data_IF_734372191890
#
_entry.id   IF_734372191890
#
_cell.length_a   1.000
_cell.length_b   1.000
_cell.length_c   1.000
_cell.angle_alpha   90.00
_cell.angle_beta   90.00
_cell.angle_gamma   90.00
#
_symmetry.space_group_name_H-M   'P 1'
#
loop_
_entity.id
_entity.type
_entity.pdbx_description
1 polymer ?
#
# COMPACT_ATOMS: atom_id res chain seq x y z
N UNK A 1 8.30 9.10 -15.80
CA UNK A 1 7.25 9.48 -14.73
C UNK A 1 7.73 10.23 -13.11
N UNK A 2 6.80 11.70 -13.51
CA UNK A 2 7.48 12.42 -12.02
C UNK A 2 6.42 11.70 -10.46
N UNK A 3 7.13 11.47 -9.89
CA UNK A 3 6.89 10.44 -8.42
C UNK A 3 6.39 12.06 -7.50
N UNK A 4 7.02 12.84 -7.71
CA UNK A 4 7.39 13.93 -6.56
C UNK A 4 5.98 14.40 -5.63
N UNK A 5 5.06 14.31 -6.87
CA UNK A 5 3.63 14.90 -6.00
C UNK A 5 3.00 13.30 -5.20
N UNK A 6 3.20 12.25 -5.25
CA UNK A 6 3.13 11.10 -4.70
C UNK A 6 4.04 10.96 -3.24
N UNK A 7 5.33 11.40 -3.11
CA UNK A 7 6.21 11.92 -2.67
C UNK A 7 5.79 12.79 -1.61
N UNK A 8 5.08 13.45 -1.77
CA UNK A 8 4.59 14.99 -1.18
C UNK A 8 3.60 14.36 -0.56
N UNK A 9 2.37 13.73 -1.55
CA UNK A 9 1.21 13.68 -0.99
C UNK A 9 1.47 12.11 0.52
N UNK A 10 2.64 11.29 0.35
CA UNK A 10 2.89 10.27 1.34
C UNK A 10 3.60 11.40 2.66
N UNK A 11 4.44 12.56 2.81
CA UNK A 11 4.77 13.34 3.27
C UNK A 11 6.48 12.17 3.60
N UNK A 12 6.84 11.96 2.76
CA UNK A 12 7.99 11.08 2.42
C UNK A 12 8.87 11.05 1.49
N UNK A 13 10.40 11.20 1.36
CA UNK A 13 10.90 11.35 0.09
C UNK A 13 12.13 10.66 0.63
N UNK A 14 11.93 9.60 -0.73
CA UNK A 14 12.86 8.70 -0.76
C UNK A 14 14.35 8.63 -0.62
N UNK A 15 14.73 7.46 -0.11
CA UNK A 15 16.49 7.98 -0.06
C UNK A 15 16.90 6.63 -1.32
N UNK A 16 16.26 5.44 -1.35
CA UNK A 16 15.63 3.99 -2.02
C UNK A 16 14.33 4.56 -3.32
N UNK A 17 14.45 5.53 -4.31
CA UNK A 17 13.34 5.68 -5.30
C UNK A 17 13.00 4.32 -5.77
N UNK A 18 14.27 3.50 -6.36
CA UNK A 18 13.58 1.58 -6.32
C UNK A 18 12.50 0.86 -5.60
N UNK A 19 12.40 1.45 -4.44
CA UNK A 19 11.61 1.26 -3.72
C UNK A 19 9.70 1.40 -3.87
N UNK A 20 10.49 2.75 -4.37
CA UNK A 20 8.63 3.52 -4.80
C UNK A 20 8.05 3.07 -6.23
N UNK A 21 9.12 2.90 -6.84
CA UNK A 21 9.39 2.51 -7.94
C UNK A 21 8.10 0.84 -8.51
N UNK A 22 9.14 0.02 -7.45
CA UNK A 22 8.49 -1.44 -7.06
C UNK A 22 7.03 -1.27 -6.50
N UNK A 23 6.76 -0.81 -5.72
CA UNK A 23 5.89 -0.67 -5.18
C UNK A 23 4.30 -0.01 -5.87
N UNK A 24 4.51 0.49 -7.04
CA UNK A 24 3.96 1.13 -7.93
C UNK A 24 3.47 -0.15 -9.05
N UNK A 25 4.64 -1.27 -9.24
CA UNK A 25 4.92 -1.84 -10.21
C UNK A 25 4.07 -3.09 -10.13
N UNK A 26 3.13 -3.50 -11.10
CA UNK A 26 1.73 -4.25 -10.90
C UNK A 26 2.60 -5.87 -12.14
N UNK A 27 2.39 -7.16 -11.82
CA UNK A 27 3.12 -7.84 -12.46
C UNK A 27 2.52 -8.12 -13.71
N UNK A 28 1.82 -7.26 -14.62
CA UNK A 28 1.44 -7.42 -15.28
C UNK A 28 2.56 -6.40 -16.06
N UNK A 29 2.74 -5.55 -15.61
CA UNK A 29 3.81 -4.70 -16.34
C UNK A 29 5.47 -4.94 -16.58
N UNK A 30 5.74 -5.94 -15.61
CA UNK A 30 7.08 -6.68 -15.29
C UNK A 30 7.34 -7.78 -15.98
N UNK A 31 8.05 -7.54 -17.08
CA UNK A 31 8.58 -9.33 -17.98
C UNK A 31 9.69 -9.55 -17.36
N UNK A 32 10.52 -9.17 -15.99
CA UNK A 32 11.71 -9.45 -15.78
C UNK A 32 11.33 -10.13 -14.36
N UNK A 33 12.57 -10.94 -13.49
CA UNK A 33 12.54 -11.73 -12.44
C UNK A 33 11.88 -11.12 -11.28
N UNK A 34 11.28 -12.88 -10.52
CA UNK A 34 10.86 -12.34 -8.95
C UNK A 34 11.29 -11.31 -8.63
N UNK A 35 10.34 -10.37 -7.92
CA UNK A 35 10.88 -9.11 -6.96
C UNK A 35 10.73 -7.91 -7.65
N UNK A 36 10.93 -7.68 -9.01
CA UNK A 36 10.41 -6.47 -9.68
C UNK A 36 9.16 -5.58 -9.20
N UNK A 37 8.31 -6.50 -8.73
CA UNK A 37 6.41 -6.01 -8.52
C UNK A 37 6.25 -6.08 -7.57
N UNK A 38 5.08 -4.94 -6.74
CA UNK A 38 4.72 -4.91 -5.85
C UNK A 38 4.47 -5.87 -4.66
N UNK A 39 4.00 -7.33 -5.07
CA UNK A 39 3.54 -8.48 -4.77
C UNK A 39 4.60 -8.66 -3.33
N UNK A 40 6.09 -8.57 -3.00
CA UNK A 40 6.70 -9.18 -1.60
C UNK A 40 6.38 -7.80 -0.99
N UNK A 41 6.20 -6.01 -2.00
CA UNK A 41 6.25 -5.25 -0.42
C UNK A 41 4.69 -5.30 0.10
N UNK A 42 3.54 -5.34 -1.08
CA UNK A 42 2.50 -5.77 -0.41
C UNK A 42 2.81 -6.90 0.70
N UNK A 43 3.19 -7.84 0.74
CA UNK A 43 2.91 -8.73 1.66
C UNK A 43 3.76 -8.66 3.00
N UNK A 44 4.75 -7.48 2.58
CA UNK A 44 5.38 -7.08 3.98
C UNK A 44 4.60 -5.90 4.35
N UNK A 45 3.63 -5.24 3.98
CA UNK A 45 3.01 -3.56 4.44
C UNK A 45 1.61 -4.14 4.95
N UNK A 46 0.84 -5.17 4.81
CA UNK A 46 0.29 -5.77 5.37
C UNK A 46 0.61 -6.23 6.23
N UNK A 47 1.32 -6.72 7.07
CA UNK A 47 1.85 -6.94 8.33
C UNK A 47 2.49 -5.87 9.01
N UNK A 48 3.05 -4.91 8.47
CA UNK A 48 3.58 -3.80 8.92
C UNK A 48 2.29 -2.96 9.44
N UNK A 49 1.12 -2.72 8.44
CA UNK A 49 0.19 -1.96 8.85
C UNK A 49 -0.62 -2.47 9.58
N UNK A 50 -1.02 -4.18 10.27
CA UNK A 50 -1.36 -4.61 10.91
C UNK A 50 -1.14 -4.39 12.34
N UNK A 51 0.54 -4.52 12.73
CA UNK A 51 1.22 -4.25 13.63
C UNK A 51 0.93 -2.90 13.99
N UNK A 52 1.15 -1.63 13.37
CA UNK A 52 0.87 -0.83 13.89
C UNK A 52 -0.34 -0.25 14.09
N UNK A 53 -1.54 -0.41 13.16
CA UNK A 53 -3.30 -0.53 13.62
C UNK A 53 -3.10 -1.04 15.15
N UNK A 54 -2.71 -2.28 15.14
CA UNK A 54 -3.02 -3.21 16.77
C UNK A 54 -2.54 -2.54 17.70
N UNK A 55 -1.41 -1.84 17.59
CA UNK A 55 -0.74 -1.37 18.44
C UNK A 55 -1.28 0.28 19.01
N UNK A 56 -1.80 0.78 17.97
CA UNK A 56 -2.93 2.25 18.19
C UNK A 56 -3.69 1.91 18.96
N UNK A 57 -4.76 0.67 18.39
CA UNK A 57 -6.01 0.50 19.45
C UNK A 57 -5.64 -0.41 20.86
N UNK A 58 -4.25 -0.67 21.09
CA UNK A 58 -4.04 -1.32 22.30
C UNK A 58 -4.06 0.30 22.93
N UNK A 59 -3.22 0.97 22.52
CA UNK A 59 -2.84 2.03 23.48
C UNK A 59 -3.82 3.21 23.57
N UNK A 60 -5.24 3.28 22.60
CA UNK A 60 -6.65 4.33 22.56
C UNK A 60 -7.55 3.65 23.50
N UNK A 61 -7.21 2.07 23.78
CA UNK A 61 -8.77 1.79 24.41
C UNK A 61 -8.03 0.63 25.49
N UNK A 62 -7.38 1.10 26.23
CA UNK A 62 -6.76 0.26 27.51
C UNK A 62 -7.81 -0.89 28.32
N UNK A 63 -9.24 -0.88 27.88
CA UNK A 63 -10.03 -1.22 28.78
C UNK A 63 -11.00 -2.21 27.76
N UNK A 64 -10.83 -2.18 26.26
CA UNK A 64 -11.25 -2.78 25.76
C UNK A 64 -10.91 -4.48 25.76
N UNK A 65 -12.13 -5.41 25.30
CA UNK A 65 -11.78 -6.61 25.87
C UNK A 65 -10.90 -7.04 24.29
N UNK A 66 -9.97 -7.63 23.76
CA UNK A 66 -9.42 -8.59 22.76
C UNK A 66 -10.18 -8.53 21.69
N UNK A 67 -11.64 -9.35 21.85
CA UNK A 67 -12.67 -9.72 20.55
C UNK A 67 -13.01 -8.09 20.09
N UNK A 68 -13.23 -7.01 20.96
CA UNK A 68 -13.57 -5.56 20.59
C UNK A 68 -12.38 -5.09 19.78
N UNK A 69 -11.19 -5.05 20.44
CA UNK A 69 -9.49 -4.51 19.54
C UNK A 69 -9.60 -5.22 18.38
N UNK A 70 -10.31 -6.69 18.29
CA UNK A 70 -10.00 -7.34 17.11
C UNK A 70 -10.99 -7.03 16.08
N UNK A 71 -12.21 -6.81 16.44
CA UNK A 71 -13.38 -6.27 15.59
C UNK A 71 -12.71 -4.58 14.91
N UNK A 72 -12.28 -3.80 15.84
CA UNK A 72 -11.89 -2.42 15.32
C UNK A 72 -11.20 -2.95 14.33
N UNK A 73 -9.76 -3.75 14.48
CA UNK A 73 -8.84 -3.86 13.82
C UNK A 73 -8.88 -4.54 12.63
N UNK A 74 -9.77 -5.33 11.99
CA UNK A 74 -10.12 -5.63 10.79
C UNK A 74 -11.02 -5.11 10.00
N UNK A 75 -11.30 -3.87 10.87
CA UNK A 75 -12.70 -2.63 10.13
C UNK A 75 -11.49 -1.77 9.47
N UNK A 76 -10.45 -1.79 10.29
CA UNK A 76 -9.30 -0.51 10.08
C UNK A 76 -7.98 -1.11 8.73
N UNK A 77 -8.14 -2.29 8.64
CA UNK A 77 -7.11 -3.02 7.80
C UNK A 77 -7.51 -3.48 6.48
N UNK A 78 -8.77 -3.60 6.64
CA UNK A 78 -9.45 -4.07 4.97
C UNK A 78 -9.43 -3.23 4.21
N UNK A 79 -9.78 -4.16 3.05
CA UNK A 79 -9.27 -3.72 1.24
C UNK A 79 -10.16 -2.23 1.26
N UNK A 80 -11.33 -2.44 1.54
CA UNK A 80 -12.15 -1.40 1.56
C UNK A 80 -11.64 0.39 2.09
N UNK A 81 -10.84 0.01 3.20
CA UNK A 81 -10.42 1.35 4.07
C UNK A 81 -9.17 1.24 3.10
N UNK A 82 -8.22 0.66 2.85
CA UNK A 82 -6.72 0.80 1.92
C UNK A 82 -7.46 1.51 0.80
N UNK A 83 -8.72 0.89 0.17
CA UNK A 83 -9.06 1.19 -1.64
C UNK A 83 -9.36 2.88 -0.88
N UNK A 84 -9.85 3.29 -0.11
CA UNK A 84 -10.30 5.08 0.24
C UNK A 84 -8.80 5.57 0.91
N UNK A 85 -8.18 4.80 0.98
CA UNK A 85 -6.79 5.46 1.65
C UNK A 85 -6.06 5.84 0.21
N UNK A 86 -5.94 4.91 -0.88
CA UNK A 86 -5.40 5.29 -2.35
C UNK A 86 -6.06 6.04 -3.05
N UNK A 87 -7.19 6.33 -2.84
CA UNK A 87 -8.11 7.27 -3.66
C UNK A 87 -7.60 8.93 -2.89
N UNK A 88 -7.02 8.96 -1.34
CA UNK A 88 -7.17 10.10 -1.13
C UNK A 88 -5.71 10.32 -1.39
N UNK A 89 -5.14 9.75 -1.31
CA UNK A 89 -3.48 10.01 -1.83
C UNK A 89 -2.99 9.93 -3.58
N UNK A 90 -4.49 9.85 -4.15
CA UNK A 90 -4.52 9.99 -5.30
C UNK A 90 -3.40 8.76 -6.32
N UNK A 91 -3.26 7.63 -5.77
CA UNK A 91 -2.62 6.97 -6.10
C UNK A 91 -2.50 6.51 -7.69
N UNK A 92 -3.57 5.85 -8.21
CA UNK A 92 -4.35 5.59 -9.54
C UNK A 92 -3.19 6.39 -10.54
N UNK A 93 -3.01 7.21 -10.76
CA UNK A 93 -2.30 7.63 -11.77
C UNK A 93 -0.62 7.19 -11.51
N UNK A 94 -0.27 6.59 -10.45
CA UNK A 94 1.54 6.57 -10.81
C UNK A 94 1.33 4.84 -10.66
N UNK A 95 0.69 4.06 -10.45
CA UNK A 95 0.33 2.66 -10.79
C UNK A 95 0.51 2.82 -12.03
N UNK A 96 1.77 1.45 -12.39
CA UNK A 96 2.25 1.09 -13.70
C UNK A 96 1.98 -0.54 -14.01
N UNK A 97 1.18 0.09 -15.19
CA UNK A 97 0.63 -1.25 -15.66
C UNK A 97 0.92 -1.59 -17.17
N UNK A 98 0.68 -2.82 -17.25
CA UNK A 98 0.80 -3.14 -19.27
C UNK A 98 -0.08 -2.40 -19.61
N UNK A 99 -0.29 -2.32 -20.71
CA UNK A 99 -1.44 -1.85 -22.10
C UNK A 99 -2.77 -2.91 -22.06
N UNK A 100 -1.88 -3.71 -21.76
CA UNK A 100 -3.76 -4.43 -21.64
C UNK A 100 -4.41 -4.57 -19.94
N UNK A 101 -3.62 -4.72 -19.24
CA UNK A 101 -4.07 -4.35 -17.94
C UNK A 101 -4.64 -2.93 -17.75
N UNK A 102 -4.35 -2.09 -18.39
CA UNK A 102 -4.39 -0.97 -18.19
C UNK A 102 -5.69 -0.77 -19.19
N UNK A 103 -6.00 -1.35 -20.02
CA UNK A 103 -7.47 -1.26 -20.69
C UNK A 103 -9.16 -2.17 -20.22
N UNK A 104 -8.37 -3.21 -19.54
CA UNK A 104 -9.19 -4.00 -18.41
C UNK A 104 -9.74 -3.02 -17.71
N UNK A 105 -8.74 -1.78 -16.63
CA UNK A 105 -9.75 -0.99 -16.02
C UNK A 105 -8.57 -1.35 -14.84
N UNK A 106 -7.73 -2.14 -14.83
CA UNK A 106 -6.41 -1.98 -13.64
C UNK A 106 -6.41 -0.99 -12.71
N UNK A 107 -6.32 0.30 -13.30
CA UNK A 107 -6.15 1.57 -12.78
C UNK A 107 -6.82 1.94 -11.92
N UNK A 108 -7.96 1.72 -11.64
CA UNK A 108 -9.14 2.13 -11.05
C UNK A 108 -9.84 0.92 -10.34
N UNK A 109 -8.96 -0.36 -10.85
CA UNK A 109 -9.28 -1.73 -10.09
C UNK A 109 -9.03 -1.75 -8.55
N UNK A 110 -10.36 -1.68 -7.68
CA UNK A 110 -10.52 -1.33 -6.20
C UNK A 110 -9.29 -2.88 -5.70
N UNK A 111 -8.49 -3.88 -6.01
CA UNK A 111 -7.74 -5.02 -5.80
C UNK A 111 -6.30 -4.79 -5.94
N UNK A 112 -5.87 -3.75 -6.94
CA UNK A 112 -4.60 -3.16 -7.58
C UNK A 112 -4.61 -2.19 -6.30
N UNK A 113 -5.50 -1.08 -6.31
CA UNK A 113 -5.04 0.09 -5.71
C UNK A 113 -5.00 -0.15 -3.51
N UNK A 114 -5.70 -1.28 -3.39
CA UNK A 114 -5.64 -1.85 -1.84
C UNK A 114 -4.03 -2.30 -1.92
N UNK A 115 -3.62 -3.64 -2.93
CA UNK A 115 -2.32 -4.03 -2.99
C UNK A 115 -1.14 -3.06 -3.27
N UNK A 116 -1.63 -2.54 -3.56
CA UNK A 116 -0.37 -1.10 -4.45
C UNK A 116 -0.58 -0.15 -2.86
N UNK A 117 -1.45 0.25 -1.88
CA UNK A 117 -1.17 1.35 -1.02
C UNK A 117 -0.84 0.21 -0.04
N UNK A 118 -0.97 -1.00 0.31
CA UNK A 118 -0.31 -1.96 1.69
C UNK A 118 1.21 -1.91 0.89
N UNK A 119 1.40 -1.99 -0.53
CA UNK A 119 3.20 -1.99 -0.90
C UNK A 119 3.78 -0.40 -0.85
N UNK A 120 3.41 0.62 -0.89
CA UNK A 120 3.66 1.53 -0.37
C UNK A 120 3.92 2.05 0.92
N UNK A 121 3.08 1.50 2.04
CA UNK A 121 2.88 1.17 3.44
C UNK A 121 4.81 0.53 4.12
N UNK A 122 4.79 -0.54 2.92
CA UNK A 122 6.27 -1.37 2.79
C UNK A 122 7.59 -0.58 2.94
N UNK A 123 7.36 -0.15 1.20
CA UNK A 123 8.35 0.71 1.10
C UNK A 123 8.74 1.46 1.57
N UNK A 124 8.22 2.77 2.43
CA UNK A 124 8.24 3.60 3.47
C UNK A 124 9.05 2.71 4.34
N UNK A 125 8.24 1.70 5.11
CA UNK A 125 9.06 1.15 5.82
C UNK A 125 10.43 0.73 6.10
N UNK A 126 10.41 -0.22 4.45
CA UNK A 126 12.20 -0.31 4.40
C UNK A 126 13.17 0.74 4.40
N UNK A 127 12.78 2.09 3.61
CA UNK A 127 13.12 3.41 3.19
C UNK A 127 13.55 3.83 4.21
N UNK A 128 12.71 4.20 5.60
CA UNK A 128 13.14 5.15 6.49
C UNK A 128 12.70 4.87 8.08
N UNK A 129 12.43 3.60 8.44
CA UNK A 129 12.61 2.62 9.73
C UNK A 129 11.30 2.45 10.03
#
# INVERSE_FOLDING_TARGET
MNLEPLEKSLEHRFLHPELLVRALTHSSASHQSRGSTYERLEFLGDRVLGLIVARMLYDRFPHESEGDLSKRHSALVCRDALVRVAKTLRIAPFVILSAGEEAAGGRENPAILADVCEALIAAVYLDGG
#
